data_IF_882000002315
#
_entry.id   IF_882000002315
#
_cell.length_a   1.000
_cell.length_b   1.000
_cell.length_c   1.000
_cell.angle_alpha   90.00
_cell.angle_beta   90.00
_cell.angle_gamma   90.00
#
_symmetry.space_group_name_H-M   'P 1'
#
loop_
_entity.id
_entity.type
_entity.pdbx_description
1 polymer ?
#
# COMPACT_ATOMS: atom_id res chain seq x y z
N UNK A 1 16.84 -1.78 -6.14
CA UNK A 1 16.26 -3.05 -6.48
C UNK A 1 15.42 -3.75 -5.53
N UNK A 2 13.81 -3.76 -5.97
CA UNK A 2 12.94 -4.48 -5.14
C UNK A 2 13.02 -5.73 -5.37
N UNK A 3 12.32 -6.10 -3.54
CA UNK A 3 11.95 -7.73 -3.47
C UNK A 3 11.13 -8.55 -4.39
N UNK A 4 11.06 -9.19 -5.25
CA UNK A 4 10.04 -9.79 -6.02
C UNK A 4 8.51 -10.65 -5.28
N UNK A 5 7.66 -10.41 -5.73
CA UNK A 5 6.62 -11.09 -4.54
C UNK A 5 5.75 -11.59 -5.81
N UNK A 6 5.42 -13.09 -6.35
CA UNK A 6 5.13 -13.83 -7.06
C UNK A 6 3.85 -14.18 -6.62
N UNK A 7 2.84 -13.92 -6.61
CA UNK A 7 1.59 -14.74 -6.80
C UNK A 7 1.21 -16.33 -7.59
N UNK A 8 1.28 -17.55 -7.34
CA UNK A 8 0.91 -18.14 -7.94
C UNK A 8 -0.68 -18.36 -8.28
N UNK A 9 -1.19 -19.22 -9.24
CA UNK A 9 -2.79 -19.43 -9.92
C UNK A 9 -3.40 -20.67 -9.21
N UNK A 10 -4.06 -20.49 -7.89
CA UNK A 10 -4.41 -21.99 -7.17
C UNK A 10 -5.74 -22.12 -7.82
N UNK A 11 -6.99 -21.13 -8.60
CA UNK A 11 -8.18 -20.84 -9.15
C UNK A 11 -7.83 -22.35 -10.20
N UNK A 12 -7.10 -21.82 -11.11
CA UNK A 12 -7.21 -22.63 -12.53
C UNK A 12 -5.86 -23.76 -12.71
N UNK A 13 -4.84 -23.29 -12.50
CA UNK A 13 -3.56 -23.96 -12.06
C UNK A 13 -3.52 -25.17 -11.15
N UNK A 14 -2.51 -25.67 -11.91
CA UNK A 14 -2.03 -27.59 -10.88
C UNK A 14 -0.96 -26.76 -9.94
N UNK A 15 -1.48 -27.87 -9.08
CA UNK A 15 -0.02 -27.71 -8.05
C UNK A 15 1.27 -28.20 -8.43
N UNK A 16 1.34 -28.71 -8.97
CA UNK A 16 2.37 -29.41 -10.37
C UNK A 16 3.49 -28.18 -11.20
N UNK A 17 2.20 -27.42 -11.85
CA UNK A 17 2.79 -26.21 -12.55
C UNK A 17 3.22 -25.14 -11.58
N UNK A 18 2.37 -24.76 -10.47
CA UNK A 18 3.50 -23.74 -9.40
C UNK A 18 4.44 -24.40 -8.82
N UNK A 19 4.70 -25.56 -8.13
CA UNK A 19 5.99 -26.24 -8.02
C UNK A 19 6.84 -26.36 -9.22
N UNK A 20 6.50 -26.56 -10.51
CA UNK A 20 8.33 -26.47 -11.58
C UNK A 20 8.10 -24.94 -11.78
N UNK A 21 7.31 -24.06 -11.29
CA UNK A 21 7.50 -22.15 -11.73
C UNK A 21 8.80 -22.46 -10.44
N UNK A 22 8.38 -22.23 -9.74
CA UNK A 22 9.05 -22.59 -8.01
C UNK A 22 10.58 -22.95 -8.53
N UNK A 23 10.37 -23.94 -8.46
CA UNK A 23 11.73 -24.76 -9.18
C UNK A 23 12.48 -23.84 -10.41
N UNK A 24 11.97 -23.44 -11.27
CA UNK A 24 12.43 -22.79 -12.59
C UNK A 24 12.58 -21.49 -11.96
N UNK A 25 12.29 -20.66 -10.77
CA UNK A 25 12.85 -19.64 -10.50
C UNK A 25 13.95 -19.55 -9.77
N UNK A 26 14.06 -20.74 -8.88
CA UNK A 26 14.52 -20.90 -7.48
C UNK A 26 15.46 -21.55 -7.48
N UNK A 27 16.00 -23.01 -8.63
CA UNK A 27 16.67 -23.84 -7.98
C UNK A 27 17.95 -23.35 -9.13
N UNK A 28 18.98 -23.72 -8.34
CA UNK A 28 20.52 -23.92 -9.91
C UNK A 28 21.30 -25.05 -9.55
N UNK A 29 20.35 -25.92 -9.37
CA UNK A 29 20.73 -27.39 -9.39
C UNK A 29 20.51 -27.91 -10.26
N UNK A 30 21.10 -29.31 -10.69
CA UNK A 30 20.60 -30.05 -12.52
C UNK A 30 19.78 -30.57 -12.04
N UNK A 31 18.44 -29.89 -11.97
CA UNK A 31 16.79 -29.93 -12.21
C UNK A 31 16.60 -29.61 -13.46
N UNK A 32 15.21 -30.54 -13.79
CA UNK A 32 14.56 -30.02 -15.01
C UNK A 32 14.41 -28.80 -14.84
N UNK A 33 13.74 -27.89 -14.60
CA UNK A 33 12.85 -26.70 -14.67
C UNK A 33 14.57 -25.62 -14.37
N UNK A 34 15.58 -25.59 -13.42
CA UNK A 34 16.54 -24.54 -13.99
C UNK A 34 17.39 -25.24 -15.20
N UNK A 35 17.36 -26.72 -15.66
CA UNK A 35 17.52 -26.98 -17.14
C UNK A 35 17.23 -26.05 -18.24
N UNK A 36 15.88 -25.69 -18.19
CA UNK A 36 14.53 -25.16 -18.85
C UNK A 36 14.93 -23.72 -18.38
N UNK A 37 15.16 -23.22 -17.78
CA UNK A 37 15.64 -21.95 -17.27
C UNK A 37 17.21 -21.50 -18.12
N UNK A 38 17.62 -22.09 -18.05
CA UNK A 38 18.96 -22.03 -18.58
C UNK A 38 19.48 -22.50 -20.07
N UNK A 39 18.41 -23.23 -20.95
CA UNK A 39 17.70 -23.10 -22.35
C UNK A 39 17.49 -21.86 -22.93
N UNK A 40 16.15 -20.93 -21.45
CA UNK A 40 15.42 -20.05 -22.33
C UNK A 40 16.81 -18.76 -21.72
N UNK A 41 18.31 -19.06 -21.56
CA UNK A 41 19.03 -17.72 -21.93
C UNK A 41 18.99 -17.04 -20.13
N UNK A 42 18.91 -17.48 -19.37
CA UNK A 42 19.21 -17.09 -18.13
C UNK A 42 19.74 -18.57 -17.15
N UNK A 43 21.50 -18.34 -17.03
CA UNK A 43 21.90 -19.20 -16.00
C UNK A 43 21.90 -19.52 -14.30
N UNK A 44 21.89 -18.35 -14.17
CA UNK A 44 21.50 -18.56 -12.52
C UNK A 44 20.02 -17.96 -11.83
N UNK A 45 19.57 -18.83 -11.37
CA UNK A 45 18.26 -18.36 -10.44
C UNK A 45 17.96 -16.81 -10.26
N UNK A 46 16.82 -17.05 -9.39
CA UNK A 46 16.25 -15.90 -9.14
C UNK A 46 16.01 -16.05 -7.55
N UNK A 47 16.73 -15.19 -6.85
CA UNK A 47 16.36 -14.61 -4.94
C UNK A 47 14.77 -14.06 -4.97
N UNK A 48 13.42 -15.49 -5.33
CA UNK A 48 12.60 -15.38 -5.11
C UNK A 48 11.78 -15.29 -3.34
N UNK A 49 12.07 -14.68 -2.72
CA UNK A 49 11.80 -14.66 -1.45
C UNK A 49 9.96 -15.06 -0.78
N UNK A 50 9.15 -13.85 -1.83
CA UNK A 50 7.92 -13.49 -1.54
C UNK A 50 6.98 -14.53 -2.70
N UNK A 51 6.24 -15.63 -1.87
CA UNK A 51 5.50 -16.52 -2.79
C UNK A 51 4.37 -16.88 -2.42
N UNK A 52 3.18 -15.87 -3.01
CA UNK A 52 1.79 -15.67 -3.08
C UNK A 52 0.64 -16.86 -3.08
N UNK A 53 0.14 -17.91 -2.46
CA UNK A 53 -0.46 -19.20 -2.69
C UNK A 53 -1.59 -18.63 -3.27
N UNK A 54 -1.83 -17.67 -4.09
CA UNK A 54 -3.29 -17.47 -4.46
C UNK A 54 -3.07 -16.39 -4.53
N UNK A 55 -4.39 -15.77 -5.08
CA UNK A 55 -4.62 -14.11 -5.02
C UNK A 55 -5.78 -13.78 -5.58
N UNK A 56 -6.74 -13.55 -4.30
CA UNK A 56 -8.45 -12.94 -4.57
C UNK A 56 -9.15 -14.55 -4.61
N UNK A 57 -8.45 -15.45 -3.86
CA UNK A 57 -9.19 -17.36 -4.04
C UNK A 57 -10.66 -16.82 -3.63
N UNK A 58 -11.48 -15.87 -2.84
CA UNK A 58 -12.96 -15.34 -2.65
C UNK A 58 -13.68 -15.32 -3.94
N UNK A 59 -13.04 -14.52 -4.78
CA UNK A 59 -13.20 -13.84 -5.51
C UNK A 59 -13.03 -14.54 -6.98
N UNK A 60 -12.75 -13.64 -7.69
CA UNK A 60 -11.75 -13.54 -9.22
C UNK A 60 -11.16 -14.89 -8.92
N UNK A 61 -9.92 -15.56 -8.49
CA UNK A 61 -9.13 -15.93 -7.90
C UNK A 61 -9.84 -17.49 -7.81
N UNK A 62 -11.12 -17.78 -8.28
CA UNK A 62 -11.81 -19.06 -7.59
C UNK A 62 -12.97 -19.32 -7.50
N UNK A 63 -13.38 -18.11 -6.49
CA UNK A 63 -14.70 -18.25 -5.60
C UNK A 63 -14.88 -19.33 -4.81
N UNK A 64 -14.26 -19.06 -3.85
CA UNK A 64 -13.72 -20.27 -2.87
C UNK A 64 -14.07 -20.18 -1.84
N UNK A 65 -14.48 -21.30 -0.75
CA UNK A 65 -14.70 -20.97 0.42
C UNK A 65 -13.46 -20.88 1.70
N UNK A 66 -13.53 -20.27 2.35
CA UNK A 66 -12.15 -20.12 3.05
C UNK A 66 -11.01 -21.53 3.27
N UNK A 67 -12.27 -22.61 4.03
CA UNK A 67 -11.95 -23.83 4.34
C UNK A 67 -11.48 -24.72 2.99
N UNK A 68 -11.98 -24.44 2.20
CA UNK A 68 -11.66 -25.16 0.71
C UNK A 68 -10.34 -24.35 0.38
N UNK A 69 -10.06 -23.32 0.28
CA UNK A 69 -8.89 -22.69 0.24
C UNK A 69 -7.38 -22.83 1.19
N UNK A 70 -8.21 -23.06 2.04
CA UNK A 70 -6.96 -23.65 3.53
C UNK A 70 -6.34 -24.67 2.86
N UNK A 71 -7.03 -25.74 2.65
CA UNK A 71 -7.01 -27.24 1.94
C UNK A 71 -5.87 -26.84 0.86
N UNK A 72 -6.58 -26.33 -0.13
CA UNK A 72 -5.66 -26.04 -1.10
C UNK A 72 -4.10 -25.26 -0.48
N UNK A 73 -4.04 -24.21 -0.23
CA UNK A 73 -3.18 -23.87 0.54
C UNK A 73 -1.92 -24.39 1.50
N UNK A 74 -2.61 -25.73 1.93
CA UNK A 74 -1.82 -26.47 2.45
C UNK A 74 -1.16 -28.19 1.23
N UNK A 75 -2.25 -28.18 0.64
CA UNK A 75 -1.62 -28.98 -0.66
C UNK A 75 -0.53 -28.27 -1.20
N UNK A 76 -0.64 -27.06 -2.23
CA UNK A 76 0.55 -26.36 -2.66
C UNK A 76 1.37 -25.74 -2.09
N UNK A 77 1.24 -25.25 -0.66
CA UNK A 77 2.38 -25.25 -0.03
C UNK A 77 3.54 -26.27 0.20
N UNK A 78 2.95 -27.34 0.48
CA UNK A 78 4.13 -28.41 0.50
C UNK A 78 4.82 -28.66 -0.46
N UNK A 79 3.74 -27.97 -1.70
CA UNK A 79 5.13 -29.19 -3.16
C UNK A 79 6.00 -27.90 -3.82
N UNK A 80 5.43 -26.49 -2.95
CA UNK A 80 6.33 -25.44 -3.40
C UNK A 80 7.75 -24.93 -2.40
N UNK A 81 8.73 -26.48 -2.84
CA UNK A 81 10.09 -26.20 -2.09
C UNK A 81 10.72 -25.58 -2.15
N UNK A 82 11.47 -24.86 -1.25
CA UNK A 82 13.00 -24.11 -1.08
C UNK A 82 14.35 -25.24 -1.54
N UNK A 83 14.66 -24.10 -2.67
CA UNK A 83 15.86 -24.48 -3.60
C UNK A 83 17.00 -24.05 -3.36
N UNK A 84 18.38 -24.71 -3.00
CA UNK A 84 19.48 -24.29 -3.17
C UNK A 84 19.80 -22.73 -1.86
N UNK A 85 18.92 -22.80 -0.80
CA UNK A 85 18.93 -22.07 0.04
C UNK A 85 18.19 -20.61 -0.08
N UNK A 86 17.50 -20.94 -0.94
CA UNK A 86 16.54 -19.83 -0.95
C UNK A 86 15.05 -20.48 -0.49
N UNK A 87 14.48 -19.74 0.83
CA UNK A 87 13.71 -19.76 2.13
C UNK A 87 12.40 -19.13 1.23
N UNK A 88 11.64 -19.36 1.05
CA UNK A 88 10.41 -18.95 0.67
C UNK A 88 9.59 -18.07 1.79
N UNK A 89 8.93 -17.47 1.31
CA UNK A 89 7.74 -16.55 2.62
C UNK A 89 6.46 -16.40 1.66
N UNK A 90 5.76 -18.22 2.70
CA UNK A 90 4.61 -18.23 2.29
C UNK A 90 3.38 -17.38 2.48
N UNK A 91 2.67 -16.65 1.69
CA UNK A 91 1.63 -15.96 2.07
C UNK A 91 0.27 -16.18 1.12
N UNK A 92 -0.93 -17.00 2.76
CA UNK A 92 -1.71 -17.19 2.14
C UNK A 92 -2.83 -16.08 1.39
N UNK A 93 -3.36 -15.94 0.30
CA UNK A 93 -4.63 -15.08 -0.30
C UNK A 93 -5.57 -15.04 0.83
N UNK A 94 -5.48 -13.55 1.01
CA UNK A 94 -6.63 -13.54 2.77
C UNK A 94 -7.51 -12.65 2.06
N UNK A 95 -8.55 -11.91 3.64
CA UNK A 95 -9.46 -11.40 3.30
C UNK A 95 -9.74 -10.15 2.07
N UNK A 96 -11.00 -9.98 1.27
CA UNK A 96 -11.28 -8.55 0.99
C UNK A 96 -12.03 -8.04 2.05
N UNK A 97 -11.51 -6.46 2.26
CA UNK A 97 -12.12 -5.48 3.23
C UNK A 97 -12.80 -6.14 4.52
N UNK A 98 -13.66 -6.38 4.91
CA UNK A 98 -14.20 -6.59 6.09
C UNK A 98 -15.11 -8.13 6.23
N UNK A 99 -14.48 -9.42 5.50
CA UNK A 99 -14.80 -10.35 6.03
C UNK A 99 -13.33 -11.27 6.95
N UNK A 100 -14.01 -10.86 7.97
CA UNK A 100 -13.24 -11.37 9.27
C UNK A 100 -13.05 -12.59 9.27
N UNK A 101 -14.62 -13.52 9.03
CA UNK A 101 -14.83 -14.88 8.94
C UNK A 101 -13.77 -15.59 8.26
N UNK A 102 -13.23 -14.78 7.32
CA UNK A 102 -11.82 -15.16 5.90
C UNK A 102 -10.88 -15.71 6.80
N UNK A 103 -10.32 -14.63 7.54
CA UNK A 103 -9.36 -14.13 8.63
C UNK A 103 -9.33 -15.32 9.48
N UNK A 104 -10.21 -15.41 10.28
CA UNK A 104 -10.52 -16.12 11.26
C UNK A 104 -10.04 -17.70 11.04
N UNK A 105 -10.93 -18.40 9.57
CA UNK A 105 -10.69 -19.36 8.91
C UNK A 105 -9.12 -20.05 8.86
N UNK A 106 -8.76 -18.68 8.29
CA UNK A 106 -7.57 -19.03 7.70
C UNK A 106 -6.28 -19.17 9.00
N UNK A 107 -6.36 -18.39 9.92
CA UNK A 107 -5.92 -18.15 11.09
C UNK A 107 -6.11 -19.94 12.06
N UNK A 108 -7.02 -20.41 12.42
CA UNK A 108 -7.54 -21.70 12.92
C UNK A 108 -7.27 -22.69 12.01
N UNK A 109 -6.42 -22.90 10.45
CA UNK A 109 -6.48 -24.08 9.42
C UNK A 109 -5.16 -23.95 9.25
N UNK A 110 -4.97 -22.91 9.18
CA UNK A 110 -3.52 -22.45 8.17
C UNK A 110 -2.43 -21.91 9.33
N UNK A 111 -2.46 -21.20 10.11
CA UNK A 111 -1.85 -20.12 10.73
C UNK A 111 -0.44 -20.46 11.01
N UNK A 112 -0.16 -22.05 10.93
CA UNK A 112 0.88 -22.68 11.62
C UNK A 112 1.66 -22.79 10.47
N UNK A 113 1.32 -22.21 9.55
CA UNK A 113 1.62 -23.26 8.14
C UNK A 113 2.08 -21.68 7.17
N UNK A 114 1.33 -20.49 7.29
CA UNK A 114 1.53 -19.57 6.71
C UNK A 114 3.33 -18.65 7.66
N UNK A 115 3.62 -18.14 6.73
CA UNK A 115 4.15 -16.89 7.01
C UNK A 115 3.25 -15.40 7.20
N UNK A 116 2.27 -15.37 5.97
CA UNK A 116 1.99 -14.22 6.38
C UNK A 116 0.01 -14.48 5.66
N UNK A 117 -0.61 -13.86 5.89
CA UNK A 117 -1.88 -13.27 5.26
C UNK A 117 -2.07 -12.38 4.40
N UNK A 118 -2.35 -12.14 3.63
CA UNK A 118 -2.80 -10.44 2.69
C UNK A 118 -4.31 -10.12 3.14
N UNK A 119 -4.46 -8.94 2.72
CA UNK A 119 -5.69 -7.94 2.91
C UNK A 119 -5.54 -7.31 1.57
N UNK A 120 -6.38 -7.28 0.68
CA UNK A 120 -7.12 -6.28 -0.25
C UNK A 120 -8.47 -5.34 0.42
N UNK A 121 -7.48 -3.82 0.37
CA UNK A 121 -8.95 -2.75 0.87
C UNK A 121 -8.42 -1.77 -0.27
N UNK A 122 -9.72 -1.33 -1.02
CA UNK A 122 -9.75 -0.35 -2.16
C UNK A 122 -11.01 0.66 -1.22
N UNK A 123 -10.89 1.52 -1.47
CA UNK A 123 -11.39 3.58 -1.49
C UNK A 123 -12.17 3.64 -2.83
N UNK A 124 -13.38 3.16 -2.56
CA UNK A 124 -14.05 2.90 -3.29
C UNK A 124 -15.54 3.14 -2.98
N UNK A 125 -16.46 3.42 -3.85
CA UNK A 125 -17.49 3.82 -3.74
C UNK A 125 -18.95 3.20 -3.41
N UNK A 126 -17.90 1.84 -4.35
CA UNK A 126 -19.11 0.84 -4.16
C UNK A 126 -18.89 -0.32 -5.70
N UNK A 127 -19.06 -1.17 -5.62
CA UNK A 127 -18.74 -2.44 -6.12
C UNK A 127 -19.65 -2.59 -7.40
N UNK A 128 -20.72 -2.03 -6.76
CA UNK A 128 -21.88 -1.88 -8.34
C UNK A 128 -22.06 -0.47 -8.84
N UNK A 129 -22.36 -0.32 -9.95
CA UNK A 129 -22.57 0.86 -11.00
C UNK A 129 -21.31 1.97 -11.06
N UNK A 130 -21.59 3.05 -11.12
CA UNK A 130 -20.63 3.83 -11.49
C UNK A 130 -19.86 4.07 -10.04
N UNK A 131 -18.68 4.30 -10.53
CA UNK A 131 -17.56 4.39 -8.94
C UNK A 131 -17.26 5.86 -9.04
N UNK A 132 -17.57 6.97 -9.73
CA UNK A 132 -17.03 8.28 -10.10
C UNK A 132 -15.98 8.77 -10.96
N UNK A 133 -15.76 9.90 -11.41
CA UNK A 133 -14.77 10.59 -11.84
C UNK A 133 -13.32 10.08 -11.43
N UNK A 134 -12.27 9.72 -11.99
CA UNK A 134 -10.84 10.06 -11.19
C UNK A 134 -10.27 11.52 -11.44
N UNK A 135 -11.16 12.77 -11.74
CA UNK A 135 -10.53 13.99 -11.84
C UNK A 135 -12.24 14.97 -11.74
N UNK A 136 -12.92 14.58 -12.30
CA UNK A 136 -14.21 15.25 -11.75
C UNK A 136 -14.79 15.10 -10.80
N UNK A 137 -14.72 15.74 -9.76
CA UNK A 137 -15.44 15.12 -8.43
C UNK A 137 -15.42 16.73 -7.40
N UNK A 138 -17.01 17.04 -6.50
CA UNK A 138 -16.74 17.90 -5.75
C UNK A 138 -16.05 17.51 -4.27
N UNK A 139 -16.06 18.54 -3.60
CA UNK A 139 -15.56 18.94 -2.35
C UNK A 139 -15.54 17.72 -1.01
N UNK A 140 -17.12 17.52 -1.49
CA UNK A 140 -17.85 16.14 -0.45
C UNK A 140 -17.42 15.31 -0.93
N UNK A 141 -17.39 14.87 -2.17
CA UNK A 141 -16.83 13.47 -2.25
C UNK A 141 -15.19 13.69 -2.70
N UNK A 142 -14.58 14.68 -2.67
CA UNK A 142 -12.98 14.54 -1.80
C UNK A 142 -12.43 14.38 -0.53
N UNK A 143 -13.37 14.79 0.33
CA UNK A 143 -13.25 14.80 1.70
C UNK A 143 -13.95 13.19 2.33
N UNK A 144 -14.92 12.80 1.76
CA UNK A 144 -15.46 11.23 1.65
C UNK A 144 -14.22 10.23 1.61
N UNK A 145 -13.49 10.61 0.15
CA UNK A 145 -12.36 9.49 0.06
C UNK A 145 -11.40 9.54 0.96
N UNK A 146 -11.28 10.90 1.82
CA UNK A 146 -10.13 10.87 2.54
C UNK A 146 -10.86 10.06 3.74
N UNK A 147 -11.80 9.88 4.16
CA UNK A 147 -12.79 9.37 5.04
C UNK A 147 -12.73 7.91 4.92
N UNK A 148 -12.99 7.53 3.65
CA UNK A 148 -12.73 5.74 3.08
C UNK A 148 -11.33 5.33 2.86
N UNK A 149 -10.38 6.04 2.86
CA UNK A 149 -9.07 5.93 2.81
C UNK A 149 -8.49 5.70 4.36
N UNK A 150 -9.29 6.64 5.26
CA UNK A 150 -8.62 6.51 6.82
C UNK A 150 -9.60 5.19 7.15
N UNK A 151 -10.56 4.54 6.57
CA UNK A 151 -11.37 3.73 6.90
C UNK A 151 -10.71 2.02 7.15
N UNK A 152 -9.38 2.07 6.44
CA UNK A 152 -8.82 0.75 6.68
C UNK A 152 -7.92 0.91 7.75
N UNK A 153 -7.62 1.45 8.57
CA UNK A 153 -7.45 1.37 9.87
C UNK A 153 -8.15 1.05 10.81
N UNK A 154 -9.92 0.41 11.00
CA UNK A 154 -10.92 0.09 11.56
C UNK A 154 -10.58 -1.39 10.93
N UNK A 155 -10.37 -1.75 9.57
CA UNK A 155 -10.19 -2.92 9.24
C UNK A 155 -8.96 -3.61 9.55
N UNK A 156 -7.92 -2.97 9.40
CA UNK A 156 -6.73 -3.94 10.09
C UNK A 156 -6.94 -4.08 11.43
N UNK A 157 -7.45 -2.97 12.36
CA UNK A 157 -7.25 -3.36 13.95
C UNK A 157 -8.35 -4.72 14.15
N UNK A 158 -9.58 -4.88 13.64
CA UNK A 158 -9.95 -5.90 13.24
C UNK A 158 -9.63 -7.14 12.62
N UNK A 159 -8.67 -7.50 11.80
CA UNK A 159 -8.28 -8.25 11.17
C UNK A 159 -6.92 -8.84 12.71
N UNK A 160 -6.31 -7.74 12.72
CA UNK A 160 -5.43 -7.69 14.26
C UNK A 160 -5.87 -8.77 14.81
N UNK A 161 -6.90 -8.41 15.89
CA UNK A 161 -7.42 -8.38 16.83
C UNK A 161 -7.98 -10.37 16.60
N UNK A 162 -8.27 -10.39 15.24
CA UNK A 162 -8.43 -12.02 14.91
C UNK A 162 -7.47 -12.83 15.09
N UNK A 163 -6.39 -12.36 14.24
CA UNK A 163 -4.84 -13.16 14.19
C UNK A 163 -4.32 -12.76 16.05
N UNK A 164 -4.43 -11.95 16.73
CA UNK A 164 -3.73 -12.07 17.91
C UNK A 164 -4.13 -12.71 18.98
N UNK A 165 -5.52 -12.95 18.34
CA UNK A 165 -6.14 -14.43 19.73
C UNK A 165 -5.32 -15.79 19.27
N UNK A 166 -5.43 -15.82 17.72
CA UNK A 166 -4.90 -17.23 17.38
C UNK A 166 -3.13 -17.41 17.78
N UNK A 167 -2.41 -16.17 16.90
CA UNK A 167 -1.30 -16.37 17.13
C UNK A 167 -1.26 -15.06 18.01
N UNK A 168 -0.53 -15.03 19.25
CA UNK A 168 -0.27 -13.25 20.43
C UNK A 168 1.21 -13.80 20.20
N UNK A 169 2.15 -14.12 19.45
CA UNK A 169 3.34 -13.96 19.26
C UNK A 169 3.56 -13.21 18.20
N UNK A 170 2.52 -13.06 17.42
CA UNK A 170 2.95 -12.39 16.02
C UNK A 170 3.33 -12.83 15.30
N UNK A 171 3.86 -13.63 15.14
CA UNK A 171 4.11 -14.77 14.01
C UNK A 171 4.27 -14.68 12.68
N UNK A 172 2.77 -14.94 12.28
CA UNK A 172 1.95 -14.56 11.01
C UNK A 172 1.58 -13.18 10.53
N UNK A 173 2.53 -12.69 9.82
CA UNK A 173 2.59 -11.15 9.12
C UNK A 173 0.78 -11.04 8.60
N UNK A 174 0.19 -9.77 8.81
CA UNK A 174 -0.77 -9.23 7.76
C UNK A 174 -0.07 -8.48 6.71
N UNK A 175 -0.06 -8.22 5.07
CA UNK A 175 0.05 -8.35 4.17
C UNK A 175 -0.57 -7.01 3.88
N UNK A 176 -0.64 -5.89 3.42
CA UNK A 176 -1.66 -5.18 2.90
C UNK A 176 -1.91 -5.09 1.16
N UNK A 177 -1.74 -6.21 0.53
CA UNK A 177 -0.97 -6.60 -0.75
C UNK A 177 -1.79 -5.93 -2.14
N UNK A 178 -2.76 -5.65 -1.73
CA UNK A 178 -3.39 -5.14 -2.49
C UNK A 178 -4.65 -3.69 -2.51
N UNK A 179 -4.30 -2.34 -2.65
CA UNK A 179 -5.31 -1.66 -1.82
C UNK A 179 -4.66 -0.12 -2.97
N UNK A 180 -5.62 0.95 -2.65
CA UNK A 180 -5.77 1.81 -3.70
C UNK A 180 -7.13 2.43 -3.80
N UNK A 181 -6.92 3.46 -4.93
CA UNK A 181 -8.17 3.92 -5.38
C UNK A 181 -9.30 3.48 -6.31
N UNK A 182 -10.55 3.50 -6.62
CA UNK A 182 -10.94 2.23 -8.02
C UNK A 182 -11.90 3.52 -8.03
N UNK A 183 -11.37 3.96 -9.68
CA UNK A 183 -12.67 4.89 -10.14
C UNK A 183 -12.92 4.33 -11.76
N UNK A 184 -14.31 4.94 -12.11
CA UNK A 184 -14.52 4.83 -13.59
C UNK A 184 -13.29 4.78 -14.41
N UNK A 185 -13.35 3.55 -15.59
CA UNK A 185 -12.52 3.92 -16.07
C UNK A 185 -12.12 5.18 -17.34
N UNK A 186 -11.09 5.79 -17.86
CA UNK A 186 -11.35 7.26 -18.27
C UNK A 186 -11.88 6.79 -20.06
N UNK A 187 -12.51 7.73 -20.23
CA UNK A 187 -13.38 7.73 -21.38
C UNK A 187 -12.77 7.23 -22.52
N UNK A 188 -13.07 6.43 -23.85
CA UNK A 188 -11.90 6.12 -25.15
C UNK A 188 -10.80 5.14 -24.53
N UNK A 189 -10.94 4.71 -23.37
CA UNK A 189 -9.40 3.48 -22.96
C UNK A 189 -10.42 1.99 -23.14
N UNK A 190 -9.65 0.61 -23.06
CA UNK A 190 -10.86 -0.37 -23.18
C UNK A 190 -10.81 -0.91 -21.49
N UNK A 191 -12.49 -1.17 -22.08
CA UNK A 191 -13.53 -1.24 -20.94
C UNK A 191 -12.73 -2.87 -20.17
N UNK A 192 -12.49 -2.88 -18.99
CA UNK A 192 -12.20 -3.48 -18.18
C UNK A 192 -10.96 -3.99 -18.07
N UNK A 193 -9.84 -2.96 -18.76
CA UNK A 193 -8.58 -3.00 -18.44
C UNK A 193 -8.15 -1.99 -17.40
N UNK A 194 -9.10 -1.08 -16.93
CA UNK A 194 -9.26 -0.45 -15.64
C UNK A 194 -8.23 0.79 -15.34
N UNK A 195 -7.97 1.22 -16.48
CA UNK A 195 -7.01 2.89 -16.87
C UNK A 195 -7.78 3.68 -16.50
N UNK A 196 -7.34 4.13 -15.27
CA UNK A 196 -8.24 5.16 -15.11
C UNK A 196 -6.66 6.56 -14.26
N UNK A 197 -7.38 7.88 -14.43
CA UNK A 197 -5.83 8.79 -14.50
C UNK A 197 -6.09 8.89 -12.64
N UNK A 198 -4.70 9.33 -12.31
CA UNK A 198 -4.66 10.00 -10.84
C UNK A 198 -4.28 10.75 -10.34
N UNK A 199 -4.98 11.91 -9.42
CA UNK A 199 -4.79 13.34 -9.30
C UNK A 199 -4.50 13.27 -8.08
N UNK A 200 -4.08 14.47 -7.84
CA UNK A 200 -3.64 14.93 -5.82
C UNK A 200 -4.48 14.32 -4.31
N UNK A 201 -5.95 14.19 -5.52
CA UNK A 201 -6.71 13.17 -4.36
C UNK A 201 -6.71 12.03 -4.28
N UNK A 202 -5.82 11.31 -4.64
CA UNK A 202 -5.18 9.57 -5.23
C UNK A 202 -3.80 9.85 -4.38
N UNK A 203 -3.07 11.02 -4.06
CA UNK A 203 -1.59 11.03 -3.58
C UNK A 203 -2.18 11.01 -2.37
N UNK A 204 -3.39 11.54 -1.89
CA UNK A 204 -3.75 11.69 -0.46
C UNK A 204 -3.68 10.83 -0.37
N UNK A 205 -4.75 9.91 -0.45
CA UNK A 205 -5.34 8.31 -0.30
C UNK A 205 -3.87 7.41 -0.26
N UNK A 206 -3.44 7.66 -0.89
CA UNK A 206 -1.66 7.04 -0.71
C UNK A 206 -1.08 7.13 0.58
N UNK A 207 -1.05 8.85 1.13
CA UNK A 207 -0.04 9.28 2.36
C UNK A 207 -0.80 8.58 3.31
N UNK A 208 -2.13 8.49 3.29
CA UNK A 208 -3.17 8.63 4.58
C UNK A 208 -2.88 6.96 4.72
N UNK A 209 -2.82 6.03 3.38
CA UNK A 209 -2.72 5.01 4.43
C UNK A 209 -1.33 4.37 4.38
N UNK A 210 -0.61 4.86 3.79
CA UNK A 210 1.00 4.56 4.44
C UNK A 210 1.07 5.33 5.81
N UNK A 211 0.37 6.11 6.41
CA UNK A 211 0.85 6.67 7.72
C UNK A 211 -0.04 5.62 8.65
N UNK A 212 -1.25 4.83 8.05
CA UNK A 212 -2.22 4.36 8.65
C UNK A 212 -1.38 2.54 9.34
N UNK A 213 -0.73 2.38 7.68
CA UNK A 213 -0.03 1.17 7.50
C UNK A 213 1.34 1.65 8.53
N UNK A 214 2.02 2.35 8.51
CA UNK A 214 3.36 2.73 9.97
C UNK A 214 2.48 2.57 11.07
N UNK A 215 1.57 2.77 11.71
CA UNK A 215 1.17 2.61 12.68
C UNK A 215 0.70 0.95 13.50
N UNK A 216 0.64 0.37 12.43
CA UNK A 216 0.42 -1.26 12.48
C UNK A 216 1.65 -2.02 12.08
N UNK A 217 3.17 -1.44 12.21
CA UNK A 217 4.51 -2.32 11.86
C UNK A 217 4.91 -3.31 12.73
N UNK A 218 3.55 -3.67 13.98
CA UNK A 218 3.99 -4.91 14.60
C UNK A 218 3.73 -6.45 13.85
N UNK A 219 2.49 -6.23 13.39
CA UNK A 219 1.34 -7.10 11.97
C UNK A 219 1.98 -6.79 10.67
N UNK A 220 1.81 -5.43 10.33
CA UNK A 220 2.21 -5.12 8.83
C UNK A 220 2.83 -5.18 8.31
N UNK A 221 3.64 -5.98 7.40
CA UNK A 221 5.31 -6.42 7.27
C UNK A 221 5.52 -5.78 5.98
N UNK A 222 4.26 -5.94 4.90
CA UNK A 222 4.09 -5.18 3.38
C UNK A 222 2.92 -4.39 3.12
N UNK A 223 2.97 -3.64 2.16
CA UNK A 223 1.73 -2.81 1.44
C UNK A 223 2.30 -2.49 0.13
N UNK A 224 1.28 -3.49 -1.05
CA UNK A 224 1.70 -2.94 -2.39
C UNK A 224 0.34 -2.51 -3.04
N UNK A 225 0.59 -0.89 -3.48
CA UNK A 225 -0.29 -0.30 -4.14
C UNK A 225 -0.99 -1.11 -5.64
N UNK A 226 -2.03 -0.89 -5.69
CA UNK A 226 -2.87 -1.35 -6.73
C UNK A 226 -2.79 -0.13 -8.17
N UNK A 227 -2.29 -0.04 -8.85
CA UNK A 227 -0.82 -0.70 -8.82
C UNK A 227 0.59 -0.10 -9.79
N UNK A 228 1.18 -0.47 -10.34
CA UNK A 228 2.93 0.22 -10.48
C UNK A 228 2.31 0.67 -11.88
N UNK A 229 1.93 0.72 -12.85
CA UNK A 229 1.61 0.88 -14.47
C UNK A 229 0.04 0.78 -14.89
N UNK A 230 -0.29 1.78 -15.78
CA UNK A 230 -1.49 2.08 -16.21
C UNK A 230 -2.68 1.46 -15.76
N UNK A 231 -2.73 0.93 -14.11
CA UNK A 231 -4.04 0.35 -13.71
C UNK A 231 -4.19 0.70 -12.14
N UNK A 232 -5.91 1.13 -12.33
CA UNK A 232 -5.65 1.71 -10.99
C UNK A 232 -5.61 2.85 -10.78
N UNK A 233 -5.00 2.35 -9.44
CA UNK A 233 -4.35 3.76 -8.58
C UNK A 233 -2.31 3.80 -9.65
N UNK A 234 -2.22 4.03 -10.69
CA UNK A 234 -1.56 3.34 -10.70
C UNK A 234 0.06 4.54 -10.63
N UNK A 235 1.18 4.53 -10.32
CA UNK A 235 2.35 5.05 -10.08
C UNK A 235 2.92 5.55 -11.30
N UNK A 236 2.92 5.27 -12.47
CA UNK A 236 3.33 5.05 -13.80
C UNK A 236 2.67 4.97 -15.02
N UNK A 237 1.94 6.23 -15.76
CA UNK A 237 1.92 5.78 -16.95
C UNK A 237 2.32 5.79 -17.55
N UNK A 238 2.08 4.61 -18.94
CA UNK A 238 2.90 4.85 -20.36
C UNK A 238 1.90 5.34 -21.34
N UNK A 239 2.42 5.62 -22.66
CA UNK A 239 1.48 6.20 -23.84
C UNK A 239 1.44 4.98 -24.79
N UNK A 240 -0.08 4.82 -25.29
CA UNK A 240 -0.40 4.02 -26.08
C UNK A 240 0.49 3.40 -27.63
N UNK A 241 1.61 4.97 -27.30
CA UNK A 241 1.64 4.52 -29.27
C UNK A 241 3.24 3.96 -28.66
N UNK A 242 3.78 4.02 -27.91
CA UNK A 242 5.00 2.85 -27.96
C UNK A 242 6.02 3.64 -27.92
N UNK A 243 5.73 5.24 -28.15
CA UNK A 243 6.98 6.18 -28.24
C UNK A 243 8.42 5.83 -26.96
N UNK A 244 7.86 5.13 -25.74
CA UNK A 244 8.45 5.43 -24.92
C UNK A 244 8.49 6.59 -23.70
N UNK A 245 7.62 7.06 -24.03
CA UNK A 245 6.96 8.10 -23.05
C UNK A 245 6.16 7.61 -21.57
N UNK A 246 6.31 7.89 -20.29
CA UNK A 246 5.94 7.84 -19.38
C UNK A 246 5.87 9.08 -18.42
N UNK A 247 4.62 9.13 -17.48
CA UNK A 247 4.47 10.15 -16.53
C UNK A 247 4.47 9.46 -15.73
N UNK A 248 5.16 10.60 -14.45
CA UNK A 248 5.44 9.92 -12.61
C UNK A 248 3.84 10.53 -12.49
N UNK A 249 2.85 10.23 -11.61
CA UNK A 249 1.88 10.18 -11.23
C UNK A 249 2.30 10.88 -9.64
N UNK A 250 0.95 11.67 -9.59
CA UNK A 250 1.12 12.26 -8.29
C UNK A 250 1.01 11.32 -6.62
N UNK A 251 0.96 10.05 -7.03
CA UNK A 251 0.96 9.08 -6.38
C UNK A 251 2.31 8.16 -6.68
N UNK A 252 2.98 8.40 -7.60
CA UNK A 252 4.30 8.15 -7.36
C UNK A 252 5.56 9.03 -6.58
N UNK A 253 4.62 10.12 -6.44
CA UNK A 253 5.60 10.91 -6.08
C UNK A 253 5.47 11.23 -4.17
N UNK A 254 4.45 10.81 -3.84
CA UNK A 254 4.19 9.92 -2.81
C UNK A 254 5.16 9.01 -2.23
N UNK A 255 5.19 8.06 -2.59
CA UNK A 255 6.08 6.82 -2.70
C UNK A 255 7.49 7.22 -2.76
N UNK A 256 8.26 8.29 -3.54
CA UNK A 256 9.05 8.64 -3.64
C UNK A 256 9.54 9.47 -2.46
N UNK A 257 8.90 10.30 -1.99
CA UNK A 257 8.69 11.03 -0.94
C UNK A 257 9.27 10.31 0.63
N UNK A 258 8.43 9.08 0.19
CA UNK A 258 7.99 8.24 1.83
C UNK A 258 9.03 6.83 1.49
N UNK A 259 10.27 6.85 0.69
CA UNK A 259 11.23 5.79 0.65
C UNK A 259 12.04 5.72 1.99
N UNK A 260 12.15 6.62 2.68
CA UNK A 260 13.15 6.52 3.69
C UNK A 260 12.32 6.03 5.37
N UNK A 261 11.05 6.23 5.01
CA UNK A 261 10.19 5.11 6.04
C UNK A 261 10.79 3.78 5.84
N UNK A 262 11.20 3.00 4.61
CA UNK A 262 11.46 2.06 4.26
C UNK A 262 12.70 1.27 5.40
N UNK A 263 12.25 0.41 6.12
CA UNK A 263 13.53 -0.30 7.16
C UNK A 263 13.88 0.41 8.55
N UNK A 264 12.69 1.50 8.39
CA UNK A 264 13.14 2.36 9.97
C UNK A 264 12.08 2.14 10.40
N UNK A 265 12.77 2.44 11.81
CA UNK A 265 11.29 1.88 13.27
C UNK A 265 10.69 2.98 13.12
N UNK A 266 9.27 2.68 13.68
CA UNK A 266 8.39 3.45 13.61
C UNK A 266 8.44 4.72 14.92
N UNK A 267 7.85 5.43 14.89
CA UNK A 267 8.12 6.28 16.27
C UNK A 267 6.29 6.70 16.75
N UNK A 268 5.63 6.23 17.82
CA UNK A 268 4.30 6.76 18.36
C UNK A 268 4.16 8.06 17.96
N UNK A 269 3.27 8.82 17.59
CA UNK A 269 3.19 9.83 17.87
C UNK A 269 1.30 10.40 18.49
N UNK A 270 1.46 11.26 19.51
CA UNK A 270 0.30 11.80 19.27
C UNK A 270 -0.07 12.88 18.74
N UNK A 271 -0.90 13.15 18.22
CA UNK A 271 -1.68 14.34 17.12
C UNK A 271 -2.77 14.61 17.75
N UNK A 272 -2.82 15.94 18.24
CA UNK A 272 -3.66 16.94 18.56
C UNK A 272 -3.97 18.05 17.27
N UNK A 273 -5.50 17.94 16.05
CA UNK A 273 -5.45 18.68 15.18
C UNK A 273 -6.95 19.01 15.68
N UNK A 274 -7.43 19.94 14.42
CA UNK A 274 -8.51 20.14 14.61
C UNK A 274 -9.32 19.19 13.30
N UNK A 275 -10.42 18.42 12.96
CA UNK A 275 -10.93 17.51 12.52
C UNK A 275 -12.26 18.21 11.94
N UNK A 276 -12.76 17.36 10.51
CA UNK A 276 -14.07 17.45 10.22
C UNK A 276 -15.05 15.97 10.22
N UNK A 277 -16.30 16.34 10.40
CA UNK A 277 -17.18 15.38 9.87
C UNK A 277 -17.40 15.09 8.39
N UNK A 278 -17.60 13.84 8.07
CA UNK A 278 -17.49 13.40 6.58
C UNK A 278 -18.42 12.64 6.67
N UNK A 279 -19.36 12.33 5.60
CA UNK A 279 -20.51 11.64 5.39
C UNK A 279 -20.05 9.79 4.80
N UNK A 280 -21.28 9.51 5.72
CA UNK A 280 -21.40 7.71 5.89
C UNK A 280 -20.89 6.99 4.57
N UNK A 281 -20.72 5.75 4.56
CA UNK A 281 -20.39 4.77 3.81
C UNK A 281 -21.50 3.42 3.77
N UNK A 282 -21.24 2.38 3.60
CA UNK A 282 -22.11 1.14 3.77
C UNK A 282 -21.41 0.77 5.19
N UNK A 283 -20.51 0.98 5.81
CA UNK A 283 -19.76 0.36 6.83
C UNK A 283 -19.48 1.29 8.16
N UNK A 284 -19.94 2.97 7.64
CA UNK A 284 -19.41 4.02 8.71
C UNK A 284 -20.58 4.72 8.47
N UNK A 285 -22.04 4.23 8.78
CA UNK A 285 -23.25 4.80 8.26
C UNK A 285 -23.19 5.87 8.79
N UNK A 286 -23.34 6.41 9.97
CA UNK A 286 -23.00 7.35 11.04
C UNK A 286 -22.35 8.38 10.46
N UNK A 287 -21.28 7.94 9.61
CA UNK A 287 -19.92 9.42 8.87
C UNK A 287 -19.34 8.76 10.03
N UNK A 288 -17.79 9.86 9.58
CA UNK A 288 -16.36 9.75 10.13
C UNK A 288 -15.78 10.87 10.36
N UNK A 289 -15.01 11.33 11.56
CA UNK A 289 -14.27 12.40 12.21
C UNK A 289 -13.01 11.92 11.66
N UNK A 290 -12.63 12.72 10.67
CA UNK A 290 -11.32 13.08 10.20
C UNK A 290 -10.39 13.81 10.34
N UNK A 291 -9.16 13.62 10.93
CA UNK A 291 -8.39 14.78 11.36
C UNK A 291 -7.86 15.04 10.24
N UNK A 292 -7.51 16.85 10.23
CA UNK A 292 -7.04 17.58 9.17
C UNK A 292 -5.66 17.64 9.08
N UNK A 293 -4.76 17.00 9.55
CA UNK A 293 -2.86 16.98 9.55
C UNK A 293 -3.60 14.91 9.61
N UNK A 294 -3.09 14.34 9.20
CA UNK A 294 -2.70 12.88 9.23
C UNK A 294 -1.06 12.78 9.03
N UNK A 295 -0.19 11.85 10.35
CA UNK A 295 0.88 12.20 10.13
C UNK A 295 1.48 10.43 10.72
N UNK A 296 3.16 10.33 10.34
CA UNK A 296 3.66 9.40 10.56
C UNK A 296 5.06 9.69 10.86
N UNK A 297 6.18 9.11 11.97
CA UNK A 297 7.17 9.28 12.26
C UNK A 297 7.81 8.50 12.15
N UNK A 298 9.32 7.93 11.57
CA UNK A 298 10.09 6.83 12.20
C UNK A 298 11.72 7.09 12.21
N UNK A 299 12.72 6.28 12.95
CA UNK A 299 13.98 6.77 12.58
C UNK A 299 14.82 5.61 12.14
N UNK A 300 15.43 5.97 11.26
CA UNK A 300 16.34 5.13 10.48
C UNK A 300 17.73 4.81 11.57
N UNK A 301 18.46 3.83 10.90
CA UNK A 301 19.17 2.91 11.70
C UNK A 301 20.22 4.19 11.34
N UNK A 302 20.64 5.28 10.65
CA UNK A 302 21.86 6.81 10.66
C UNK A 302 21.47 7.39 11.93
N UNK A 303 20.38 7.07 12.67
CA UNK A 303 19.47 7.81 13.48
C UNK A 303 18.90 8.96 13.23
N UNK A 304 18.71 9.02 11.29
CA UNK A 304 17.64 10.76 10.98
C UNK A 304 16.17 10.12 11.35
N UNK A 305 15.51 11.34 11.50
CA UNK A 305 13.84 11.02 12.32
C UNK A 305 13.57 11.59 10.72
N UNK A 306 12.24 10.76 10.19
CA UNK A 306 11.67 11.03 8.78
C UNK A 306 10.44 11.30 9.77
N UNK A 307 9.46 12.41 9.08
CA UNK A 307 8.13 13.01 9.63
C UNK A 307 7.46 12.92 8.43
N UNK A 308 6.52 12.10 7.82
CA UNK A 308 5.26 12.26 7.34
C UNK A 308 4.38 13.72 7.53
N UNK A 309 3.30 14.29 6.88
CA UNK A 309 2.57 14.99 7.37
C UNK A 309 1.72 15.52 6.08
N UNK A 310 0.15 15.33 6.23
CA UNK A 310 -1.00 15.25 4.89
C UNK A 310 -1.74 16.16 5.51
N UNK A 311 -1.56 17.79 4.97
CA UNK A 311 -3.05 18.38 5.66
C UNK A 311 -3.97 18.14 4.75
N UNK A 312 -5.64 17.24 4.63
CA UNK A 312 -6.29 17.25 3.77
C UNK A 312 -7.05 18.71 3.53
N UNK A 313 -7.51 19.83 4.33
CA UNK A 313 -7.85 20.80 4.43
C UNK A 313 -7.98 21.23 2.97
N UNK A 314 -9.06 22.04 2.38
CA UNK A 314 -8.81 22.42 1.06
C UNK A 314 -8.17 23.70 1.08
N UNK A 315 -8.78 24.20 2.45
CA UNK A 315 -8.49 26.29 2.55
C UNK A 315 -7.81 26.92 3.39
N UNK A 316 -7.26 25.49 4.76
CA UNK A 316 -6.63 25.90 6.11
C UNK A 316 -5.11 25.61 5.75
N UNK A 317 -4.12 26.52 5.98
CA UNK A 317 -3.23 25.68 6.72
C UNK A 317 -2.85 25.60 8.13
N UNK A 318 -2.07 24.43 8.10
CA UNK A 318 -1.91 23.95 9.42
C UNK A 318 -0.63 24.19 10.35
N UNK A 319 -0.85 24.23 11.44
CA UNK A 319 0.52 24.63 12.34
C UNK A 319 0.42 23.97 13.36
N UNK A 320 1.88 22.84 12.87
CA UNK A 320 1.97 21.79 13.85
C UNK A 320 3.00 22.34 14.40
N UNK A 321 3.10 21.58 15.94
CA UNK A 321 4.65 21.56 17.23
C UNK A 321 4.72 20.00 17.70
N UNK A 322 5.91 19.51 17.30
CA UNK A 322 6.36 18.98 17.75
C UNK A 322 7.43 18.42 18.58
N UNK A 323 7.36 17.70 20.15
CA UNK A 323 8.12 17.63 20.84
C UNK A 323 9.65 16.43 20.03
N UNK A 324 10.34 16.73 20.58
CA UNK A 324 11.28 15.32 19.90
C UNK A 324 11.86 15.16 21.34
N UNK A 325 11.18 14.59 22.19
CA UNK A 325 11.37 14.00 23.32
C UNK A 325 12.28 12.94 23.56
N UNK A 326 13.56 12.93 24.28
CA UNK A 326 14.56 11.44 23.93
C UNK A 326 15.67 11.43 22.60
N UNK A 327 15.39 12.75 21.78
CA UNK A 327 16.19 12.90 21.00
C UNK A 327 17.27 13.81 21.44
N UNK A 328 18.84 13.64 20.69
CA UNK A 328 19.34 14.47 20.90
C UNK A 328 19.08 15.81 19.82
N UNK A 329 19.20 17.10 20.40
CA UNK A 329 18.92 18.42 19.96
C UNK A 329 19.07 18.44 18.32
N UNK A 330 17.51 18.45 17.56
CA UNK A 330 18.54 18.15 15.95
C UNK A 330 18.90 19.47 15.11
N UNK A 331 20.55 19.62 14.65
CA UNK A 331 20.69 20.26 13.69
C UNK A 331 20.54 20.79 12.87
N UNK A 332 19.73 20.02 12.16
CA UNK A 332 19.36 20.20 10.95
C UNK A 332 17.70 19.76 10.26
N UNK A 333 16.99 20.64 9.45
CA UNK A 333 15.90 19.95 8.77
C UNK A 333 15.90 20.27 7.65
N UNK A 334 15.50 19.10 6.89
CA UNK A 334 15.21 19.21 5.30
C UNK A 334 13.85 18.46 4.98
N UNK A 335 13.20 19.28 4.20
CA UNK A 335 11.89 19.06 3.53
C UNK A 335 11.66 18.73 2.03
N UNK A 336 10.79 18.27 1.94
CA UNK A 336 9.85 18.24 0.15
C UNK A 336 8.36 18.14 0.60
N UNK A 337 7.82 19.09 -0.53
CA UNK A 337 6.26 19.44 -0.06
C UNK A 337 5.66 18.95 -1.74
N UNK A 338 4.77 18.09 -1.55
CA UNK A 338 3.80 17.69 -2.85
C UNK A 338 2.54 18.48 -2.61
N UNK A 339 2.28 19.63 -3.32
CA UNK A 339 1.10 20.16 -3.51
C UNK A 339 0.51 20.87 -4.21
N UNK A 340 -0.63 21.32 -5.13
CA UNK A 340 -1.36 21.33 -5.65
C UNK A 340 -2.47 22.78 -5.84
N UNK A 341 -2.98 23.34 -6.60
CA UNK A 341 -4.23 24.30 -6.63
C UNK A 341 -5.12 23.63 -6.37
N UNK A 342 -5.82 22.76 -7.17
CA UNK A 342 -6.52 21.91 -6.97
C UNK A 342 -6.62 20.22 -6.39
N UNK A 343 -7.26 19.99 -5.79
CA UNK A 343 -7.01 18.28 -5.36
C UNK A 343 -7.49 17.35 -6.66
N UNK A 344 -7.95 18.16 -7.71
CA UNK A 344 -8.34 17.03 -8.84
C UNK A 344 -7.05 17.37 -9.74
N UNK A 345 -6.02 18.27 -9.51
CA UNK A 345 -4.96 18.57 -10.38
C UNK A 345 -3.96 17.10 -10.83
N UNK A 346 -3.61 17.15 -12.13
CA UNK A 346 -2.76 15.68 -12.19
C UNK A 346 -1.83 15.93 -12.78
N UNK A 347 -1.01 14.96 -13.45
CA UNK A 347 -0.11 14.92 -14.48
C UNK A 347 -0.42 14.13 -15.75
N UNK A 348 -0.32 14.62 -16.96
CA UNK A 348 -0.37 14.20 -18.31
C UNK A 348 0.63 13.95 -19.09
N UNK A 349 0.61 13.17 -20.48
CA UNK A 349 1.64 13.50 -21.79
C UNK A 349 1.54 14.73 -22.26
N UNK A 350 0.75 15.73 -22.15
CA UNK A 350 1.27 17.11 -21.88
C UNK A 350 1.71 18.17 -21.28
N UNK A 351 1.13 17.66 -19.68
CA UNK A 351 1.43 18.59 -18.69
C UNK A 351 2.34 17.50 -17.69
N UNK A 352 3.35 16.86 -17.46
CA UNK A 352 3.91 16.12 -17.21
C UNK A 352 3.97 16.46 -15.25
N UNK A 353 3.99 17.62 -15.42
CA UNK A 353 4.99 18.12 -13.84
C UNK A 353 3.71 19.53 -13.58
N UNK A 354 2.78 18.68 -13.50
CA UNK A 354 1.95 19.85 -12.69
C UNK A 354 1.68 19.93 -11.05
N UNK A 355 1.55 18.61 -10.82
CA UNK A 355 2.05 18.16 -9.56
C UNK A 355 3.18 17.04 -9.03
N UNK A 356 4.43 18.17 -8.90
CA UNK A 356 5.61 17.98 -8.60
C UNK A 356 6.14 18.29 -7.16
N UNK A 357 6.89 17.13 -6.62
CA UNK A 357 7.63 17.92 -5.05
C UNK A 357 8.11 18.89 -5.42
N UNK A 358 8.39 19.92 -4.64
CA UNK A 358 9.40 21.08 -3.88
C UNK A 358 10.17 21.01 -2.87
N UNK A 359 11.27 21.66 -2.73
CA UNK A 359 11.90 21.97 -1.37
C UNK A 359 10.86 22.40 -0.22
N UNK A 360 10.67 21.61 0.81
CA UNK A 360 9.94 22.67 1.76
C UNK A 360 10.81 23.03 2.57
N UNK A 361 10.41 24.62 2.99
CA UNK A 361 11.06 25.69 3.90
C UNK A 361 10.47 26.20 5.30
N UNK A 362 9.30 25.42 5.67
CA UNK A 362 8.45 26.28 6.44
C UNK A 362 8.41 25.44 7.70
N UNK A 363 9.45 24.86 8.34
CA UNK A 363 9.84 24.31 9.10
C UNK A 363 11.02 24.71 10.28
N UNK A 364 11.00 25.11 11.00
CA UNK A 364 11.31 25.69 12.37
C UNK A 364 12.05 25.07 13.47
N UNK A 365 13.06 24.45 14.16
CA UNK A 365 14.10 24.02 15.10
C UNK A 365 14.01 25.26 16.24
N UNK A 366 13.41 24.56 17.26
CA UNK A 366 14.02 26.07 18.53
C UNK A 366 14.43 24.58 19.44
N UNK A 367 15.83 24.35 20.17
CA UNK A 367 15.97 23.37 21.21
C UNK A 367 14.91 22.64 20.77
N UNK A 368 13.91 21.64 21.27
CA UNK A 368 13.74 20.13 21.18
C UNK A 368 12.58 20.20 20.60
N UNK A 369 11.98 21.09 19.85
CA UNK A 369 10.36 21.66 19.30
C UNK A 369 10.28 21.94 17.63
N UNK A 370 10.10 21.14 17.37
CA UNK A 370 10.19 21.60 15.61
C UNK A 370 8.59 22.09 15.38
N UNK A 371 8.16 23.00 14.66
CA UNK A 371 7.37 23.65 14.30
C UNK A 371 7.56 24.03 12.91
N UNK A 372 6.36 23.75 12.27
CA UNK A 372 5.44 23.26 10.94
C UNK A 372 4.47 23.89 10.65
N UNK A 373 4.57 24.77 9.19
CA UNK A 373 3.35 25.21 8.59
C UNK A 373 3.74 24.97 7.45
N UNK A 374 2.05 23.67 7.89
CA UNK A 374 1.35 22.90 6.42
C UNK A 374 0.56 23.83 5.36
N UNK A 375 0.59 24.30 4.46
CA UNK A 375 0.27 24.34 3.21
C UNK A 375 -1.20 23.81 3.54
N UNK A 376 -2.58 24.20 2.92
CA UNK A 376 -3.36 23.27 2.58
C UNK A 376 -3.32 22.46 1.22
N UNK A 377 -4.05 21.82 1.12
CA UNK A 377 -3.82 20.42 0.20
C UNK A 377 -2.17 20.39 -0.04
N UNK A 378 -1.77 19.50 0.83
CA UNK A 378 0.08 19.35 0.69
C UNK A 378 -0.23 18.27 1.39
N UNK A 379 1.34 17.57 1.06
CA UNK A 379 1.59 16.20 1.73
C UNK A 379 3.38 16.63 1.74
N UNK A 380 4.00 16.90 3.56
CA UNK A 380 5.05 17.10 3.82
C UNK A 380 6.19 16.28 3.94
N UNK A 381 7.49 15.73 3.51
CA UNK A 381 8.08 14.97 4.27
C UNK A 381 9.19 15.56 5.17
N UNK A 382 9.97 15.48 5.94
CA UNK A 382 10.82 16.13 6.47
C UNK A 382 11.90 14.71 7.37
N UNK A 383 13.12 15.56 7.07
CA UNK A 383 14.40 14.73 7.22
C UNK A 383 14.98 15.34 8.70
N UNK A 384 14.71 14.83 9.74
CA UNK A 384 15.81 15.67 10.73
C UNK A 384 17.02 14.57 11.45
N UNK A 385 18.32 15.72 11.37
CA UNK A 385 19.24 15.18 11.82
C UNK A 385 20.02 15.82 12.81
#
# INVERSE_FOLDING_TARGET
GCEPYISGNVGSGTVEELAKWVEYMTSDGDTPMAKLRRQNGRDKAWKVKYLGVGNESWGCGGNMRPEYYSDLFRRYSVYCRNYDGNQLYKIASGASDYDYNWTKVLMDRIGNRANAISLHYYTVTGWTGSKGSATKFNNEDYYWTMGKALGIEDVIKKHEAIMDKADPKKQVALLVDEWGTWWDEEPGTIKGHLYQQNCMRDAFVAALSLNVFHRHTERVKMTNIAQIVNVLQSMILTDTKGTGHMVLTPTYHVFNMYKDFQEATYLPMDVKCDSMDVRGDDHARDGRKIPLVSTSAAKKADGTIVVALANVSLDKAQQVEFNLDGAAAPKTVTGQILSCNKVSDYNDFAHPDVVKPAVFKDAKVKKNTLKVKIPAKSIVVLKIK
#
